data_IF_345310991609
#
_entry.id   IF_345310991609
#
_cell.length_a   1.000
_cell.length_b   1.000
_cell.length_c   1.000
_cell.angle_alpha   90.00
_cell.angle_beta   90.00
_cell.angle_gamma   90.00
#
_symmetry.space_group_name_H-M   'P 1'
#
loop_
_entity.id
_entity.type
_entity.pdbx_description
1 polymer ?
#
# COMPACT_ATOMS: atom_id res chain seq x y z
N UNK A 1 -3.79 20.17 14.63
CA UNK A 1 -4.50 18.52 14.08
C UNK A 1 -5.07 19.46 13.39
N UNK A 2 -5.76 19.07 12.11
CA UNK A 2 -7.07 19.66 11.18
C UNK A 2 -8.21 18.96 11.57
N UNK A 3 -9.34 19.69 11.16
CA UNK A 3 -10.21 19.14 12.09
C UNK A 3 -10.89 17.89 10.80
N UNK A 4 -11.28 17.30 11.64
CA UNK A 4 -11.70 15.72 11.01
C UNK A 4 -10.88 14.99 10.58
N UNK A 5 -9.69 14.85 11.51
CA UNK A 5 -8.66 14.12 11.63
C UNK A 5 -8.19 12.82 13.12
N UNK A 6 -7.92 11.96 12.93
CA UNK A 6 -7.47 11.03 14.52
C UNK A 6 -6.90 11.85 14.88
N UNK A 7 -7.19 11.95 16.82
CA UNK A 7 -6.26 12.10 17.58
C UNK A 7 -4.98 11.09 18.26
N UNK A 8 -3.96 11.22 17.64
CA UNK A 8 -3.36 9.68 18.05
C UNK A 8 -2.34 10.32 19.34
N UNK A 9 -1.97 9.34 20.09
CA UNK A 9 -1.53 9.27 21.68
C UNK A 9 0.14 10.16 21.51
N UNK A 10 0.58 9.52 20.33
CA UNK A 10 2.03 9.39 20.51
C UNK A 10 2.73 10.46 18.81
N UNK A 11 3.29 11.39 19.41
CA UNK A 11 3.61 11.81 18.27
C UNK A 11 4.38 11.47 16.74
N UNK A 12 5.40 10.62 17.01
CA UNK A 12 6.14 9.47 16.41
C UNK A 12 4.73 9.24 14.82
N UNK A 13 3.89 9.09 15.03
CA UNK A 13 2.67 8.63 13.96
C UNK A 13 3.09 9.52 12.72
N UNK A 14 3.10 10.38 12.72
CA UNK A 14 3.54 11.08 11.72
C UNK A 14 4.53 12.03 11.48
N UNK A 15 5.75 11.26 11.99
CA UNK A 15 6.61 11.53 11.62
C UNK A 15 7.52 10.29 10.68
N UNK A 16 7.13 9.26 10.25
CA UNK A 16 7.52 8.33 9.09
C UNK A 16 7.32 8.86 7.77
N UNK A 17 7.92 9.12 6.88
CA UNK A 17 8.10 9.11 5.44
C UNK A 17 7.27 9.01 4.73
N UNK A 18 6.34 9.75 4.19
CA UNK A 18 4.84 9.65 3.44
C UNK A 18 5.77 8.50 2.61
N UNK A 19 4.56 7.57 1.54
CA UNK A 19 4.58 6.97 0.33
C UNK A 19 3.83 7.77 -0.40
N UNK A 20 4.46 7.82 -1.87
CA UNK A 20 3.81 9.17 -3.07
C UNK A 20 3.96 7.95 -3.80
N UNK A 21 2.29 7.66 -4.77
CA UNK A 21 2.20 7.17 -5.73
C UNK A 21 1.62 7.84 -6.69
N UNK A 22 1.88 7.51 -7.84
CA UNK A 22 0.98 8.40 -9.24
C UNK A 22 -0.33 7.10 -9.34
N UNK A 23 -1.62 7.50 -10.23
CA UNK A 23 -2.75 6.19 -9.74
C UNK A 23 -3.30 6.63 -11.09
N UNK A 24 -3.25 6.04 -12.25
CA UNK A 24 -3.98 6.57 -13.36
C UNK A 24 -5.10 5.75 -13.70
N UNK A 25 -5.60 4.81 -12.83
CA UNK A 25 -7.28 4.33 -12.61
C UNK A 25 -7.70 5.45 -11.90
N UNK A 26 -7.43 5.98 -11.09
CA UNK A 26 -7.88 6.96 -10.30
C UNK A 26 -8.01 8.68 -10.79
N UNK A 27 -6.84 8.85 -11.75
CA UNK A 27 -6.88 10.34 -12.85
C UNK A 27 -7.91 9.70 -13.87
N UNK A 28 -8.49 8.27 -14.44
CA UNK A 28 -9.29 8.09 -15.38
C UNK A 28 -10.22 7.68 -14.87
N UNK A 29 -11.03 7.77 -13.61
CA UNK A 29 -11.78 8.00 -13.17
C UNK A 29 -12.85 9.25 -12.56
N UNK A 30 -11.46 9.97 -12.61
CA UNK A 30 -11.76 11.30 -11.99
C UNK A 30 -11.42 12.12 -10.18
N UNK A 31 -10.92 10.49 -9.87
CA UNK A 31 -10.82 10.85 -8.47
C UNK A 31 -9.51 12.12 -8.07
N UNK A 32 -8.62 12.12 -9.31
CA UNK A 32 -7.69 12.84 -9.03
C UNK A 32 -7.51 13.76 -10.46
N UNK A 33 -6.24 14.26 -10.22
CA UNK A 33 -6.00 15.30 -11.43
C UNK A 33 -4.22 14.62 -11.65
N UNK A 34 -4.18 14.75 -13.31
CA UNK A 34 -3.24 14.19 -13.13
C UNK A 34 -1.77 14.52 -12.83
N UNK A 35 -1.46 16.10 -12.32
CA UNK A 35 -0.54 16.02 -11.98
C UNK A 35 -0.21 16.00 -10.23
N UNK A 36 -1.50 15.11 -9.99
CA UNK A 36 -1.15 15.02 -8.41
C UNK A 36 -0.90 13.68 -7.95
N UNK A 37 -0.71 13.25 -6.86
CA UNK A 37 -0.42 11.71 -6.30
C UNK A 37 -0.93 11.42 -5.17
N UNK A 38 -1.50 10.26 -4.82
CA UNK A 38 -1.86 9.42 -3.50
C UNK A 38 -0.62 9.84 -2.52
N UNK A 39 -0.96 10.70 -1.42
CA UNK A 39 0.01 10.40 0.09
C UNK A 39 -0.07 9.89 0.91
N UNK A 40 0.37 7.89 0.98
CA UNK A 40 -0.26 7.53 1.88
C UNK A 40 0.88 7.84 3.44
N UNK A 41 0.61 8.22 4.64
CA UNK A 41 1.39 8.36 5.17
C UNK A 41 0.85 6.80 6.05
N UNK A 42 1.99 7.11 7.28
CA UNK A 42 2.09 5.24 8.32
C UNK A 42 0.42 5.40 9.36
N UNK A 43 -0.20 6.70 9.29
CA UNK A 43 -1.43 6.62 10.11
C UNK A 43 -2.78 6.03 9.21
N UNK A 44 -2.23 5.81 7.98
CA UNK A 44 -3.09 5.17 6.94
C UNK A 44 -3.29 3.91 7.15
N UNK A 45 -2.15 3.32 7.40
CA UNK A 45 -1.70 1.75 7.88
C UNK A 45 -2.22 1.12 9.63
N UNK A 46 -2.13 2.52 9.78
CA UNK A 46 -2.62 2.21 11.33
C UNK A 46 -4.19 1.94 11.27
N UNK A 47 -4.78 2.73 10.37
CA UNK A 47 -6.89 2.99 10.16
C UNK A 47 -7.10 1.84 9.65
N UNK A 48 -5.80 1.10 8.63
CA UNK A 48 -6.37 0.01 8.03
C UNK A 48 -6.35 -1.29 9.23
N UNK A 49 -5.38 -1.05 9.62
CA UNK A 49 -4.82 -2.44 10.83
C UNK A 49 -5.72 -2.29 12.32
N UNK A 50 -5.89 -1.20 12.66
CA UNK A 50 -7.04 -1.00 13.70
C UNK A 50 -5.80 -0.12 14.50
N UNK A 51 -4.91 -0.83 14.69
CA UNK A 51 -3.52 -0.97 15.78
C UNK A 51 -2.44 -0.86 14.72
N UNK A 52 -1.40 -0.13 15.79
CA UNK A 52 0.11 0.07 15.73
C UNK A 52 1.25 -1.41 16.09
N UNK A 53 1.38 -2.60 15.49
CA UNK A 53 2.26 -3.13 15.91
C UNK A 53 3.18 -3.50 15.00
N UNK A 54 4.27 -3.61 16.08
CA UNK A 54 6.03 -4.28 14.98
C UNK A 54 5.90 -4.57 13.13
N UNK A 55 4.75 -5.57 13.40
CA UNK A 55 3.84 -6.19 11.45
C UNK A 55 3.24 -5.11 10.65
N UNK A 56 2.59 -3.87 11.29
CA UNK A 56 2.19 -3.15 10.32
C UNK A 56 2.82 -2.34 10.04
N UNK A 57 3.80 -1.09 11.19
CA UNK A 57 4.99 -0.50 11.41
C UNK A 57 6.04 -0.85 10.14
N UNK A 58 6.14 -2.37 10.13
CA UNK A 58 7.47 -2.75 9.51
C UNK A 58 6.67 -3.33 7.84
N UNK A 59 5.86 -3.71 7.77
CA UNK A 59 4.93 -3.15 6.08
C UNK A 59 4.96 -1.88 5.73
N UNK A 60 4.72 -1.29 6.28
CA UNK A 60 4.55 0.42 5.51
C UNK A 60 6.07 0.96 5.31
N UNK A 61 7.17 0.79 6.22
CA UNK A 61 8.16 1.14 6.05
C UNK A 61 9.39 -0.04 4.95
N UNK A 62 8.97 -1.36 4.84
CA UNK A 62 9.40 -2.52 4.15
C UNK A 62 8.88 -1.73 2.34
N UNK A 63 7.41 -1.64 2.49
CA UNK A 63 6.74 -1.14 1.01
C UNK A 63 7.90 0.29 0.61
N UNK A 64 7.88 0.89 1.81
CA UNK A 64 8.81 2.46 1.46
C UNK A 64 10.01 2.56 0.99
N UNK A 65 10.59 1.53 1.21
CA UNK A 65 12.20 1.25 1.25
C UNK A 65 12.57 0.06 -0.02
N UNK A 66 11.21 -0.83 -0.70
CA UNK A 66 10.95 -1.37 -2.02
C UNK A 66 10.35 -0.45 -3.32
N UNK A 67 9.86 0.63 -2.59
CA UNK A 67 9.23 1.55 -3.91
C UNK A 67 10.76 2.08 -4.20
N UNK A 68 11.52 2.85 -3.16
CA UNK A 68 12.56 3.65 -3.23
C UNK A 68 13.61 2.45 -4.03
N UNK A 69 13.79 1.12 -3.70
CA UNK A 69 14.82 0.26 -4.51
C UNK A 69 14.23 -0.09 -6.34
N UNK A 70 12.68 -0.47 -6.50
CA UNK A 70 12.73 -0.68 -7.62
C UNK A 70 12.36 0.64 -8.59
N UNK A 71 12.06 1.96 -7.97
CA UNK A 71 11.67 2.87 -8.73
C UNK A 71 12.84 3.94 -9.08
N UNK A 72 14.28 3.94 -8.11
CA UNK A 72 14.98 4.68 -7.95
C UNK A 72 14.35 6.31 -7.29
N UNK A 73 14.59 7.17 -8.17
CA UNK A 73 13.91 8.78 -8.27
C UNK A 73 12.77 9.13 -8.76
N UNK A 74 12.07 7.96 -9.28
CA UNK A 74 11.24 8.20 -10.20
C UNK A 74 9.65 7.83 -8.69
N UNK A 75 8.57 8.62 -9.28
CA UNK A 75 7.51 8.46 -8.27
C UNK A 75 6.60 7.23 -9.15
N UNK A 76 6.74 5.95 -8.46
CA UNK A 76 6.11 4.59 -8.09
C UNK A 76 4.25 4.75 -8.72
N UNK A 77 4.26 3.97 -10.45
CA UNK A 77 2.88 3.80 -10.18
C UNK A 77 1.87 2.59 -9.14
N UNK A 78 0.97 2.58 -8.64
CA UNK A 78 0.14 2.20 -7.97
C UNK A 78 -0.22 1.11 -8.83
N UNK A 79 -0.56 -0.29 -8.97
CA UNK A 79 -0.86 -1.30 -9.54
C UNK A 79 0.36 -1.73 -10.15
N UNK A 80 1.45 -1.28 -10.84
CA UNK A 80 2.21 -1.85 -12.20
C UNK A 80 2.96 -2.31 -11.37
N UNK A 81 3.03 -3.20 -10.19
CA UNK A 81 4.35 -4.48 -9.47
C UNK A 81 3.07 -5.47 -9.30
N UNK A 82 4.20 -6.53 -8.62
CA UNK A 82 3.68 -7.07 -7.98
C UNK A 82 4.20 -7.70 -6.62
N UNK A 83 3.30 -8.56 -6.11
CA UNK A 83 4.33 -8.28 -4.37
C UNK A 83 4.10 -9.88 -4.35
N UNK A 84 5.07 -10.82 -3.76
CA UNK A 84 5.03 -12.34 -3.49
C UNK A 84 5.33 -12.03 -1.84
N UNK A 85 4.31 -12.82 -1.64
CA UNK A 85 4.88 -13.05 0.30
C UNK A 85 5.13 -14.29 0.67
N UNK A 86 6.26 -14.62 1.70
CA UNK A 86 6.43 -15.96 1.74
C UNK A 86 5.73 -16.68 2.61
N UNK A 87 5.30 -17.89 2.31
CA UNK A 87 4.70 -18.41 3.13
C UNK A 87 2.64 -18.00 3.03
N UNK A 88 2.06 -18.77 3.60
CA UNK A 88 0.46 -18.88 4.04
C UNK A 88 0.27 -17.24 4.10
N UNK A 89 -0.97 -17.25 4.25
CA UNK A 89 -1.95 -15.71 4.51
C UNK A 89 -2.03 -15.94 6.67
N UNK A 90 -1.76 -17.20 6.87
CA UNK A 90 -2.40 -17.52 7.68
C UNK A 90 -1.09 -17.52 9.03
N UNK A 91 0.33 -17.72 8.00
CA UNK A 91 1.86 -17.92 8.71
C UNK A 91 2.15 -16.56 9.41
N UNK A 92 2.54 -16.58 10.55
CA UNK A 92 3.40 -15.35 11.12
C UNK A 92 1.97 -13.69 11.28
N UNK A 93 2.70 -12.94 10.86
CA UNK A 93 2.24 -11.79 10.39
C UNK A 93 1.62 -11.48 8.57
N UNK A 94 1.83 -12.35 7.71
CA UNK A 94 1.84 -11.96 6.81
C UNK A 94 0.80 -11.80 6.15
N UNK A 95 -0.56 -12.05 6.65
CA UNK A 95 -1.90 -11.87 6.33
C UNK A 95 -2.00 -9.84 6.64
N UNK A 96 -1.63 -9.38 8.15
CA UNK A 96 -1.45 -8.32 8.59
C UNK A 96 -0.56 -7.30 6.97
N UNK A 97 0.32 -8.13 7.18
CA UNK A 97 1.54 -7.29 6.57
C UNK A 97 1.00 -7.08 4.95
N UNK A 98 0.47 -8.15 4.52
CA UNK A 98 -0.18 -8.45 3.00
C UNK A 98 -0.84 -7.45 2.50
N UNK A 99 -1.98 -7.08 3.41
CA UNK A 99 -3.04 -6.29 3.52
C UNK A 99 -2.84 -4.79 3.23
N UNK A 100 -1.77 -4.16 4.36
CA UNK A 100 -1.00 -2.90 4.43
C UNK A 100 0.14 -3.02 2.78
N UNK A 101 0.79 -3.58 2.57
CA UNK A 101 1.30 -3.82 1.34
C UNK A 101 0.35 -3.83 0.21
N UNK A 102 -0.62 -4.21 -0.08
CA UNK A 102 -1.68 -4.07 -1.01
C UNK A 102 -2.61 -2.58 -1.12
N UNK A 103 -2.91 -2.29 0.31
CA UNK A 103 -3.89 -1.20 0.43
C UNK A 103 -2.94 0.11 -0.68
N UNK A 104 -1.20 0.10 0.16
CA UNK A 104 -0.75 1.31 -0.64
C UNK A 104 -0.49 1.12 -2.01
N UNK A 105 0.31 -0.10 -2.21
CA UNK A 105 0.57 -0.65 -3.80
C UNK A 105 -0.62 -1.11 -4.69
N UNK A 106 -1.65 -0.91 -4.44
CA UNK A 106 -2.70 -1.56 -4.74
C UNK A 106 -2.35 -2.84 -5.71
N UNK A 107 -1.43 -3.15 -5.19
CA UNK A 107 -1.72 -4.87 -5.76
C UNK A 107 -2.28 -5.87 -4.62
N UNK A 108 -3.03 -6.94 -5.63
CA UNK A 108 -4.45 -7.51 -3.96
C UNK A 108 -3.95 -8.94 -5.17
N UNK A 109 -4.76 -9.59 -3.62
CA UNK A 109 -4.81 -11.31 -4.29
C UNK A 109 -6.25 -11.35 -4.98
N UNK A 110 -6.85 -12.44 -4.92
CA UNK A 110 -8.02 -12.34 -6.18
C UNK A 110 -9.00 -11.79 -5.89
N UNK A 111 -9.34 -10.79 -4.94
CA UNK A 111 -10.21 -9.72 -4.70
C UNK A 111 -10.08 -8.39 -5.25
N UNK A 112 -9.01 -8.46 -6.20
CA UNK A 112 -8.51 -7.01 -6.36
C UNK A 112 -9.46 -6.59 -7.87
N UNK A 113 -9.29 -5.26 -8.28
CA UNK A 113 -9.83 -4.87 -9.26
C UNK A 113 -9.31 -5.64 -10.78
N UNK A 114 -10.82 -5.91 -11.44
CA UNK A 114 -10.35 -7.10 -12.85
C UNK A 114 -9.68 -5.77 -13.92
N UNK A 115 -10.02 -4.53 -13.34
CA UNK A 115 -9.24 -3.93 -14.62
C UNK A 115 -10.66 -3.11 -15.48
N UNK A 116 -10.25 -1.87 -16.31
CA UNK A 116 -11.44 -1.58 -17.13
C UNK A 116 -9.97 -1.63 -18.45
N UNK A 117 -11.31 -2.07 -19.25
CA UNK A 117 -10.86 -3.01 -20.86
C UNK A 117 -9.57 -3.50 -20.59
N UNK A 118 -9.11 -3.97 -19.57
CA UNK A 118 -7.96 -4.74 -20.17
C UNK A 118 -6.68 -3.88 -19.14
N UNK A 119 -6.89 -2.90 -18.53
CA UNK A 119 -5.75 -1.90 -17.91
C UNK A 119 -6.80 -1.37 -16.50
N UNK A 120 -5.27 -1.55 -15.52
CA UNK A 120 -5.05 -1.44 -14.35
C UNK A 120 -5.90 -1.98 -13.16
N UNK A 121 -5.32 -3.45 -13.94
CA UNK A 121 -5.76 -4.71 -12.77
C UNK A 121 -4.85 -4.78 -11.79
N UNK A 122 -5.11 -4.65 -10.98
CA UNK A 122 -4.99 -5.12 -9.56
C UNK A 122 -5.20 -6.01 -9.01
N UNK A 123 -6.16 -7.82 -9.40
CA UNK A 123 -6.37 -8.45 -9.26
C UNK A 123 -4.81 -9.79 -9.54
N UNK A 124 -4.77 -10.51 -8.42
CA UNK A 124 -3.30 -11.65 -8.61
C UNK A 124 -2.74 -10.65 -8.45
N UNK A 125 -2.01 -9.45 -8.23
CA UNK A 125 -0.79 -8.97 -8.21
C UNK A 125 -0.32 -8.84 -6.86
N UNK A 126 -1.24 -9.31 -6.11
CA UNK A 126 -0.38 -10.15 -4.47
C UNK A 126 -0.59 -11.76 -4.31
N UNK A 127 0.71 -12.34 -4.51
CA UNK A 127 0.47 -13.70 -4.38
C UNK A 127 1.27 -14.48 -2.89
N UNK A 128 0.89 -15.54 -1.87
CA UNK A 128 1.31 -16.06 -1.24
C UNK A 128 2.13 -16.66 -1.63
N UNK A 129 3.77 -17.23 -1.51
CA UNK A 129 4.63 -18.02 -1.56
C UNK A 129 4.63 -19.15 -0.58
N UNK A 130 3.59 -20.27 -1.07
CA UNK A 130 3.21 -21.28 0.03
C UNK A 130 4.38 -22.11 -0.37
N UNK A 131 4.86 -22.41 -1.86
CA UNK A 131 5.62 -23.90 -1.56
C UNK A 131 7.13 -23.36 -1.76
N UNK A 132 7.71 -22.12 -0.99
CA UNK A 132 9.08 -21.70 -1.02
C UNK A 132 9.32 -21.69 0.33
#
# INVERSE_FOLDING_TARGET
>A
MAEGQSKWLQDFFDKAEPIKLKDPLAVTLGAMSEDEVFVFKYPDAVKLAGHSCPAVAGAYMITLKALKALYGNEIPVRGELKVAVLGGPLDMAYGPISQVISFITGAAPITGFGGLGGRFVRRNKLVFDEEH
#
